data_IF_819527376587
#
_entry.id   IF_819527376587
#
_cell.length_a   1.000
_cell.length_b   1.000
_cell.length_c   1.000
_cell.angle_alpha   90.00
_cell.angle_beta   90.00
_cell.angle_gamma   90.00
#
_symmetry.space_group_name_H-M   'P 1'
#
loop_
_entity.id
_entity.type
_entity.pdbx_description
1 polymer ?
#
# COMPACT_ATOMS: atom_id res chain seq x y z
N UNK A 1 -34.50 12.45 -82.80
CA UNK A 1 -33.32 12.87 -81.81
C UNK A 1 -33.65 11.09 -81.37
N UNK A 2 -32.38 10.65 -81.48
CA UNK A 2 -32.27 9.37 -80.55
C UNK A 2 -32.17 9.59 -79.19
N UNK A 3 -33.19 8.94 -78.65
CA UNK A 3 -32.70 8.59 -77.24
C UNK A 3 -31.61 8.36 -76.47
N UNK A 4 -30.92 8.42 -75.90
CA UNK A 4 -29.87 7.95 -75.13
C UNK A 4 -30.31 7.10 -74.28
N UNK A 5 -30.63 5.95 -74.44
CA UNK A 5 -30.78 4.52 -72.72
C UNK A 5 -29.32 4.68 -72.23
N UNK A 6 -29.25 4.99 -71.08
CA UNK A 6 -27.97 5.18 -70.04
C UNK A 6 -27.89 3.38 -69.98
N UNK A 7 -27.02 3.08 -70.27
CA UNK A 7 -26.64 1.54 -69.66
C UNK A 7 -27.20 0.93 -68.31
N UNK A 8 -27.73 0.18 -68.29
CA UNK A 8 -28.01 -0.43 -66.57
C UNK A 8 -26.34 -0.57 -66.15
N UNK A 9 -25.62 0.16 -64.96
CA UNK A 9 -24.47 0.10 -64.75
C UNK A 9 -24.52 -0.80 -63.41
N UNK A 10 -25.70 -1.40 -62.74
CA UNK A 10 -25.98 -1.75 -61.07
C UNK A 10 -25.33 -2.64 -61.10
N UNK A 11 -24.90 -3.55 -61.97
CA UNK A 11 -23.49 -4.73 -61.66
C UNK A 11 -22.33 -4.37 -61.94
N UNK A 12 -21.54 -3.33 -62.29
CA UNK A 12 -20.41 -2.98 -62.30
C UNK A 12 -19.62 -3.10 -60.86
N UNK A 13 -20.39 -2.71 -60.16
CA UNK A 13 -19.61 -2.53 -58.40
C UNK A 13 -20.10 -3.63 -58.27
N UNK A 14 -20.84 -4.86 -58.31
CA UNK A 14 -20.96 -6.24 -57.51
C UNK A 14 -21.59 -5.55 -56.17
N UNK A 15 -22.78 -5.00 -55.82
CA UNK A 15 -23.48 -4.46 -54.71
C UNK A 15 -23.01 -6.18 -53.61
N UNK A 16 -22.90 -6.03 -52.30
CA UNK A 16 -22.90 -7.33 -51.99
C UNK A 16 -24.48 -7.60 -51.23
N UNK A 17 -24.75 -8.88 -51.66
CA UNK A 17 -25.44 -9.13 -51.63
C UNK A 17 -26.06 -9.10 -50.03
N UNK A 18 -27.30 -9.12 -49.72
CA UNK A 18 -27.93 -8.64 -48.21
C UNK A 18 -27.71 -9.94 -47.44
N UNK A 19 -27.11 -10.85 -47.92
CA UNK A 19 -26.98 -11.94 -47.44
C UNK A 19 -25.35 -12.21 -47.15
N UNK A 20 -24.50 -11.82 -47.89
CA UNK A 20 -22.99 -11.69 -47.17
C UNK A 20 -22.72 -10.34 -46.70
N UNK A 21 -23.48 -9.54 -46.58
CA UNK A 21 -23.55 -8.54 -45.87
C UNK A 21 -23.78 -8.96 -44.29
N UNK A 22 -25.28 -10.12 -43.84
CA UNK A 22 -25.46 -10.39 -42.91
C UNK A 22 -24.11 -11.38 -42.31
N UNK A 23 -23.93 -11.89 -43.14
CA UNK A 23 -22.68 -13.12 -42.62
C UNK A 23 -21.41 -12.72 -42.60
N UNK A 24 -21.15 -11.12 -43.06
CA UNK A 24 -19.95 -10.00 -42.55
C UNK A 24 -20.38 -9.61 -40.85
N UNK A 25 -21.60 -8.62 -41.12
CA UNK A 25 -21.58 -8.37 -39.76
C UNK A 25 -21.73 -9.56 -38.63
N UNK A 26 -22.46 -10.89 -38.84
CA UNK A 26 -22.14 -11.72 -37.73
C UNK A 26 -20.97 -12.28 -37.22
N UNK A 27 -20.07 -12.39 -38.43
CA UNK A 27 -18.30 -12.67 -38.52
C UNK A 27 -17.87 -11.69 -37.47
N UNK A 28 -18.02 -10.23 -37.85
CA UNK A 28 -17.56 -8.84 -37.09
C UNK A 28 -18.34 -9.13 -35.35
N UNK A 29 -19.62 -9.34 -35.09
CA UNK A 29 -19.81 -9.42 -33.65
C UNK A 29 -19.44 -10.36 -33.22
N UNK A 30 -19.03 -11.74 -33.86
CA UNK A 30 -18.62 -12.86 -33.28
C UNK A 30 -17.42 -12.87 -32.72
N UNK A 31 -16.12 -11.80 -33.51
CA UNK A 31 -14.95 -11.65 -33.06
C UNK A 31 -15.01 -10.31 -31.93
N UNK A 32 -16.03 -9.26 -32.19
CA UNK A 32 -16.52 -7.85 -31.18
C UNK A 32 -16.51 -8.91 -29.51
N UNK A 33 -17.10 -9.99 -29.06
CA UNK A 33 -17.95 -10.87 -28.38
C UNK A 33 -16.76 -11.88 -27.89
N UNK A 34 -15.93 -12.68 -28.15
CA UNK A 34 -14.69 -12.83 -28.07
C UNK A 34 -13.69 -12.10 -27.59
N UNK A 35 -13.52 -11.07 -28.14
CA UNK A 35 -12.60 -9.88 -27.41
C UNK A 35 -13.01 -9.32 -26.08
N UNK A 36 -14.50 -9.36 -26.17
CA UNK A 36 -14.72 -8.70 -24.57
C UNK A 36 -14.83 -10.13 -23.89
N UNK A 37 -14.98 -11.22 -23.81
CA UNK A 37 -14.73 -12.93 -23.30
C UNK A 37 -13.27 -12.67 -22.72
N UNK A 38 -12.41 -12.28 -23.76
CA UNK A 38 -10.90 -12.40 -22.62
C UNK A 38 -10.49 -11.27 -22.33
N UNK A 39 -11.30 -10.02 -22.20
CA UNK A 39 -11.01 -9.15 -21.52
C UNK A 39 -11.79 -8.84 -20.06
N UNK A 40 -12.32 -9.52 -20.22
CA UNK A 40 -13.55 -9.65 -18.96
C UNK A 40 -12.60 -11.00 -18.31
N UNK A 41 -12.31 -11.80 -18.80
CA UNK A 41 -11.27 -13.23 -18.18
C UNK A 41 -10.24 -12.16 -17.46
N UNK A 42 -9.60 -11.56 -18.24
CA UNK A 42 -8.58 -11.28 -17.46
C UNK A 42 -8.90 -9.82 -16.30
N UNK A 43 -9.98 -9.14 -16.79
CA UNK A 43 -9.24 -8.38 -15.54
C UNK A 43 -10.19 -8.71 -14.39
N UNK A 44 -11.22 -9.96 -14.46
CA UNK A 44 -11.38 -10.93 -13.47
C UNK A 44 -10.09 -11.44 -12.60
N UNK A 45 -9.11 -12.72 -13.51
CA UNK A 45 -7.66 -12.47 -13.00
C UNK A 45 -6.98 -11.72 -12.10
N UNK A 46 -7.02 -10.44 -12.46
CA UNK A 46 -6.52 -9.10 -12.49
C UNK A 46 -7.30 -8.39 -10.82
N UNK A 47 -8.42 -8.25 -10.81
CA UNK A 47 -9.61 -8.08 -9.13
C UNK A 47 -8.98 -9.53 -8.23
N UNK A 48 -9.12 -10.38 -8.84
CA UNK A 48 -8.67 -11.44 -7.79
C UNK A 48 -7.54 -11.90 -7.41
N UNK A 49 -6.34 -11.27 -7.99
CA UNK A 49 -4.96 -11.03 -7.63
C UNK A 49 -4.43 -9.64 -6.73
N UNK A 50 -5.58 -8.74 -7.15
CA UNK A 50 -5.65 -7.06 -6.47
C UNK A 50 -6.43 -7.45 -5.07
N UNK A 51 -7.17 -8.67 -4.73
CA UNK A 51 -8.33 -8.70 -3.46
C UNK A 51 -6.93 -10.03 -2.96
N UNK A 52 -6.31 -10.55 -2.93
CA UNK A 52 -5.80 -11.20 -2.36
C UNK A 52 -4.48 -10.22 -2.14
N UNK A 53 -3.42 -10.03 -2.78
CA UNK A 53 -2.70 -8.76 -2.35
C UNK A 53 -2.81 -7.80 -1.63
N UNK A 54 -4.03 -7.09 -1.38
CA UNK A 54 -5.20 -6.31 0.00
C UNK A 54 -5.11 -7.41 0.54
N UNK A 55 -5.44 -8.61 0.74
CA UNK A 55 -5.50 -8.58 1.91
C UNK A 55 -4.32 -9.58 2.37
N UNK A 56 -3.48 -9.96 2.05
CA UNK A 56 -1.91 -9.80 2.30
C UNK A 56 -1.12 -8.59 3.20
N UNK A 57 -1.51 -7.58 2.83
CA UNK A 57 -0.72 -6.48 2.70
C UNK A 57 -1.91 -5.74 4.28
N UNK A 58 -2.91 -6.37 4.22
CA UNK A 58 -3.85 -5.55 5.43
C UNK A 58 -3.19 -6.66 6.90
N UNK A 59 -3.23 -8.09 6.40
CA UNK A 59 -2.75 -8.46 7.67
C UNK A 59 -1.30 -8.32 8.02
N UNK A 60 -0.26 -7.65 6.83
CA UNK A 60 1.28 -7.28 7.28
C UNK A 60 0.98 -5.75 7.97
N UNK A 61 -0.13 -5.31 7.76
CA UNK A 61 -0.12 -3.91 8.65
C UNK A 61 -0.80 -3.93 9.91
N UNK A 62 -1.48 -5.32 10.34
CA UNK A 62 -1.91 -5.49 11.61
C UNK A 62 -0.92 -6.04 12.40
N UNK A 63 0.10 -6.80 11.94
CA UNK A 63 1.24 -7.08 12.31
C UNK A 63 1.88 -5.98 12.65
N UNK A 64 2.77 -5.50 11.86
CA UNK A 64 3.21 -3.83 11.91
C UNK A 64 2.31 -2.79 13.50
N UNK A 65 1.57 -2.86 13.18
CA UNK A 65 0.34 -2.12 14.39
C UNK A 65 0.82 -2.45 15.83
N UNK A 66 0.69 -4.15 15.89
CA UNK A 66 0.87 -4.86 17.27
C UNK A 66 2.30 -4.99 17.09
N UNK A 67 3.26 -5.03 16.57
CA UNK A 67 4.50 -4.66 16.74
C UNK A 67 5.25 -2.82 17.63
N UNK A 68 5.13 -2.49 17.02
CA UNK A 68 4.66 -0.65 16.85
C UNK A 68 3.95 -0.27 18.40
N UNK A 69 3.20 -0.86 18.55
CA UNK A 69 2.08 -0.66 20.30
C UNK A 69 3.42 -1.61 21.57
N UNK A 70 4.37 -3.16 21.12
CA UNK A 70 4.54 -2.92 21.85
C UNK A 70 5.59 -2.90 22.55
N UNK A 71 6.71 -2.18 21.29
CA UNK A 71 7.94 -1.17 21.58
C UNK A 71 7.62 -0.06 22.17
N UNK A 72 6.20 0.49 21.73
CA UNK A 72 5.87 1.86 22.42
C UNK A 72 5.74 1.99 24.42
N UNK A 73 5.30 0.72 24.80
CA UNK A 73 5.15 0.48 25.34
C UNK A 73 6.21 -0.25 25.96
N UNK A 74 7.32 -0.69 25.47
CA UNK A 74 8.64 -0.93 26.15
C UNK A 74 9.35 0.00 26.36
N UNK A 75 9.51 1.08 25.43
CA UNK A 75 10.33 1.95 25.38
C UNK A 75 9.63 3.43 26.48
N UNK A 76 8.50 3.20 27.00
CA UNK A 76 7.60 3.91 28.26
C UNK A 76 8.33 3.01 29.35
N UNK A 77 8.14 1.88 29.17
CA UNK A 77 8.58 1.08 30.82
C UNK A 77 9.90 1.55 30.64
N UNK A 78 10.94 1.38 30.02
CA UNK A 78 12.80 1.68 29.86
C UNK A 78 12.89 3.28 30.41
N UNK A 79 11.79 4.22 29.90
CA UNK A 79 11.52 5.27 30.14
C UNK A 79 11.12 5.99 31.80
N UNK A 80 10.63 4.77 32.07
CA UNK A 80 10.11 5.57 33.73
C UNK A 80 11.49 4.61 34.74
N UNK A 81 11.93 3.73 34.01
CA UNK A 81 13.62 2.97 34.92
C UNK A 81 14.07 4.06 34.83
N UNK A 82 14.70 4.78 33.39
CA UNK A 82 15.31 5.41 33.61
C UNK A 82 15.32 7.19 34.62
N UNK A 83 14.22 7.21 34.31
CA UNK A 83 13.74 8.63 35.43
C UNK A 83 13.73 7.76 36.74
N UNK A 84 13.29 6.73 37.38
CA UNK A 84 13.66 5.88 38.56
C UNK A 84 15.21 6.32 38.77
N UNK A 85 16.00 5.70 38.15
CA UNK A 85 17.95 5.66 38.47
C UNK A 85 17.78 6.89 38.13
N UNK A 86 17.70 8.05 37.73
CA UNK A 86 18.61 9.24 37.12
C UNK A 86 17.88 9.50 38.68
N UNK A 87 16.77 9.74 39.34
CA UNK A 87 16.48 10.41 41.17
C UNK A 87 17.44 9.43 41.90
N UNK A 88 17.49 8.51 41.68
CA UNK A 88 18.66 7.51 42.95
C UNK A 88 20.13 7.82 42.58
N UNK A 89 20.35 8.62 41.37
CA UNK A 89 21.58 8.67 41.13
C UNK A 89 22.09 10.24 41.57
N UNK A 90 20.93 11.38 41.67
CA UNK A 90 20.87 12.62 41.94
C UNK A 90 21.14 12.56 43.64
N UNK A 91 19.91 12.16 44.37
CA UNK A 91 20.13 11.82 45.80
C UNK A 91 21.65 11.26 45.83
N UNK A 92 22.20 10.41 45.86
CA UNK A 92 23.21 9.57 45.87
C UNK A 92 24.73 10.48 45.82
N UNK A 93 24.67 11.36 44.46
CA UNK A 93 25.68 12.42 44.38
C UNK A 93 25.33 13.60 45.73
N UNK A 94 24.00 14.19 45.51
CA UNK A 94 23.78 14.98 47.26
C UNK A 94 24.72 14.15 48.56
N UNK A 95 24.46 13.07 49.02
CA UNK A 95 24.95 12.54 49.92
C UNK A 95 26.46 12.45 49.85
N UNK A 96 26.85 12.30 48.94
CA UNK A 96 28.27 12.03 48.52
C UNK A 96 28.92 13.62 48.61
N UNK A 97 28.54 14.63 48.48
CA UNK A 97 29.11 16.07 48.66
C UNK A 97 28.26 16.44 49.79
N UNK A 98 27.78 16.20 50.81
CA UNK A 98 27.22 16.07 51.81
C UNK A 98 28.34 15.59 53.01
N UNK A 99 29.12 14.13 52.55
CA UNK A 99 29.68 13.54 53.31
C UNK A 99 31.23 13.88 53.60
N UNK A 100 31.42 14.20 51.99
CA UNK A 100 32.98 15.11 51.92
C UNK A 100 33.09 16.67 52.40
N UNK A 101 31.81 17.25 52.42
CA UNK A 101 31.88 18.61 53.44
C UNK A 101 32.23 18.04 54.77
N UNK A 102 31.91 17.64 55.60
CA UNK A 102 31.44 17.14 56.93
C UNK A 102 32.89 16.58 57.26
N UNK A 103 33.66 15.73 56.77
CA UNK A 103 34.84 14.96 56.26
C UNK A 103 35.82 16.23 56.46
N UNK A 104 35.69 16.89 55.54
CA UNK A 104 37.01 18.52 55.50
C UNK A 104 36.71 19.39 56.97
N UNK A 105 35.55 19.82 57.19
CA UNK A 105 35.22 20.20 58.23
C UNK A 105 35.55 19.27 59.34
N UNK A 106 35.83 18.02 59.51
CA UNK A 106 36.27 17.38 60.97
C UNK A 106 37.54 17.54 60.82
N UNK A 107 38.35 17.40 59.37
CA UNK A 107 39.82 17.70 59.80
C UNK A 107 40.84 18.90 59.66
N UNK A 108 39.60 19.67 59.69
CA UNK A 108 40.31 21.59 59.89
C UNK A 108 40.04 20.97 61.76
N UNK A 109 39.11 20.62 62.20
CA UNK A 109 39.03 20.66 63.69
C UNK A 109 40.22 20.09 64.69
N UNK A 110 40.82 18.83 64.13
CA UNK A 110 41.64 17.57 65.13
C UNK A 110 42.96 18.53 64.83
N UNK A 111 43.47 19.60 64.17
CA UNK A 111 44.87 19.83 63.79
C UNK A 111 44.76 21.32 64.58
N UNK A 112 44.34 21.79 65.34
CA UNK A 112 44.72 22.72 66.60
C UNK A 112 44.20 22.58 67.76
#
# INVERSE_FOLDING_TARGET
MASYEIEDTSDWLGCPTRLETVKHYASMLEEDIQILRFQLRTAKENISCLVEINAQLTAELKKNRVWMANLETETSNQLSQIQSLTMVLDRKTRIIFELQAANGCRSSKKTT
#
